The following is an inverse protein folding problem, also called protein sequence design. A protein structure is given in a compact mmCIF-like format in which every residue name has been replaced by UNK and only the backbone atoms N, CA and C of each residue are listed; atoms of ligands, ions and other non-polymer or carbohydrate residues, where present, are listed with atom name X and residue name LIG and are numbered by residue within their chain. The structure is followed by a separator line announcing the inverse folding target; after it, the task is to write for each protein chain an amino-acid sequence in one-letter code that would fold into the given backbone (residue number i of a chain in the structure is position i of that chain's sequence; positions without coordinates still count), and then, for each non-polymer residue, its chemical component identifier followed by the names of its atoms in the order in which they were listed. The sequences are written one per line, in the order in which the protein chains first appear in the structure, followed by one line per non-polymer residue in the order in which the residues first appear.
data_IF_573483643684
#
_entry.id   IF_573483643684
#
_cell.length_a   1.000
_cell.length_b   1.000
_cell.length_c   1.000
_cell.angle_alpha   90.00
_cell.angle_beta   90.00
_cell.angle_gamma   90.00
#
_symmetry.space_group_name_H-M   'P 1'
#
loop_
_entity.id
_entity.type
_entity.pdbx_description
1 polymer ?
#
# COMPACT_ATOMS: atom_id res chain seq x y z
N UNK A 1 -23.68 -31.00 -12.60
CA UNK A 1 -22.18 -30.37 -11.40
C UNK A 1 -21.56 -30.42 -12.22
N UNK A 2 -21.12 -28.65 -12.45
CA UNK A 2 -19.56 -28.25 -13.03
C UNK A 2 -18.36 -28.97 -12.36
N UNK A 3 -17.64 -29.77 -13.15
CA UNK A 3 -15.94 -30.21 -12.64
C UNK A 3 -15.33 -28.58 -12.92
N UNK A 4 -14.32 -28.81 -11.76
CA UNK A 4 -13.43 -27.97 -11.94
C UNK A 4 -11.99 -27.93 -12.66
N UNK A 5 -11.39 -27.51 -13.27
CA UNK A 5 -10.10 -27.92 -14.19
C UNK A 5 -9.01 -28.32 -12.77
N UNK A 6 -7.57 -28.32 -13.01
CA UNK A 6 -6.77 -29.25 -11.87
C UNK A 6 -6.56 -27.70 -11.60
N UNK A 7 -6.21 -26.79 -12.11
CA UNK A 7 -5.69 -25.74 -12.18
C UNK A 7 -6.74 -25.08 -11.10
N UNK A 8 -7.79 -24.89 -11.40
CA UNK A 8 -8.84 -24.12 -10.65
C UNK A 8 -9.40 -25.20 -9.13
N UNK A 9 -8.99 -26.49 -9.22
CA UNK A 9 -8.83 -27.07 -8.16
C UNK A 9 -7.79 -27.16 -6.69
N UNK A 10 -6.53 -26.40 -7.48
CA UNK A 10 -5.23 -26.93 -6.45
C UNK A 10 -5.74 -24.80 -6.08
N UNK A 11 -6.36 -23.69 -7.06
CA UNK A 11 -6.34 -22.74 -6.35
C UNK A 11 -7.82 -22.32 -5.12
N UNK A 12 -8.60 -23.11 -5.63
CA UNK A 12 -9.47 -23.15 -4.23
C UNK A 12 -8.49 -24.04 -3.22
N UNK A 13 -8.61 -25.40 -3.02
CA UNK A 13 -7.34 -25.59 -2.14
C UNK A 13 -6.76 -24.31 -1.40
N UNK A 14 -6.04 -23.93 -2.22
CA UNK A 14 -4.87 -22.75 -1.09
C UNK A 14 -5.74 -21.64 -0.68
N UNK A 15 -6.68 -21.01 -1.59
CA UNK A 15 -7.47 -19.59 -0.96
C UNK A 15 -8.41 -20.53 0.17
N UNK A 16 -8.64 -22.18 0.15
CA UNK A 16 -9.16 -22.08 1.36
C UNK A 16 -8.26 -22.27 2.56
N UNK A 17 -7.19 -22.83 2.66
CA UNK A 17 -5.99 -22.90 3.42
C UNK A 17 -6.01 -21.57 4.24
N UNK A 18 -6.00 -20.57 3.00
CA UNK A 18 -5.06 -19.28 3.38
C UNK A 18 -6.50 -18.62 4.14
N UNK A 19 -8.09 -18.64 3.84
CA UNK A 19 -9.01 -18.29 4.85
C UNK A 19 -9.04 -19.02 6.14
N UNK A 20 -8.59 -20.31 6.44
CA UNK A 20 -8.83 -20.91 7.47
C UNK A 20 -7.76 -19.86 8.43
N UNK A 21 -6.61 -20.19 7.68
CA UNK A 21 -5.73 -19.50 8.48
C UNK A 21 -5.39 -18.17 9.12
N UNK A 22 -5.79 -17.10 7.85
CA UNK A 22 -6.76 -16.15 8.30
C UNK A 22 -7.96 -15.95 9.83
N UNK A 23 -8.94 -16.86 9.66
CA UNK A 23 -9.39 -16.65 10.79
C UNK A 23 -9.41 -17.20 11.82
N UNK A 24 -8.28 -18.25 12.07
CA UNK A 24 -7.70 -18.40 12.99
C UNK A 24 -6.58 -17.34 13.80
N UNK A 25 -5.85 -16.75 12.94
CA UNK A 25 -5.71 -15.64 13.36
C UNK A 25 -5.85 -14.74 13.80
N UNK A 26 -7.03 -14.22 12.99
CA UNK A 26 -8.30 -13.18 13.83
C UNK A 26 -8.65 -13.41 15.00
N UNK A 27 -9.05 -14.87 15.18
CA UNK A 27 -9.67 -15.38 16.29
C UNK A 27 -8.83 -15.22 17.50
N UNK A 28 -7.85 -15.42 17.42
CA UNK A 28 -6.62 -15.52 18.41
C UNK A 28 -6.45 -14.08 18.62
N UNK A 29 -6.09 -13.61 17.72
CA UNK A 29 -5.89 -11.39 18.20
C UNK A 29 -7.00 -10.84 18.37
N UNK A 30 -8.63 -11.76 18.40
CA UNK A 30 -9.83 -11.42 19.00
C UNK A 30 -9.73 -12.05 21.13
N UNK A 31 -8.77 -13.04 21.03
CA UNK A 31 -9.08 -13.86 22.41
C UNK A 31 -8.03 -12.97 23.28
N UNK A 32 -7.10 -12.54 22.42
CA UNK A 32 -6.08 -11.71 23.81
C UNK A 32 -6.70 -10.10 23.54
N UNK A 33 -7.55 -9.42 22.55
CA UNK A 33 -8.20 -8.43 23.27
C UNK A 33 -8.95 -8.50 24.44
N UNK A 34 -9.93 -9.46 24.08
CA UNK A 34 -11.06 -10.48 25.12
C UNK A 34 -10.23 -10.04 26.01
N UNK A 35 -9.37 -10.63 26.83
CA UNK A 35 -8.67 -10.96 27.76
C UNK A 35 -7.88 -9.50 28.41
N UNK A 36 -7.02 -8.72 27.44
CA UNK A 36 -6.42 -7.62 27.83
C UNK A 36 -7.35 -6.11 28.00
N UNK A 37 -8.27 -6.43 27.41
CA UNK A 37 -8.99 -5.18 27.37
C UNK A 37 -10.18 -5.08 28.70
N UNK A 38 -9.91 -3.40 29.30
CA UNK A 38 -10.66 -3.30 30.64
C UNK A 38 -11.50 -2.43 29.99
N UNK A 39 -13.15 -2.15 30.15
CA UNK A 39 -13.58 -1.22 29.27
C UNK A 39 -14.08 -0.69 31.03
N UNK A 40 -13.69 0.53 30.98
CA UNK A 40 -13.41 1.74 32.06
C UNK A 40 -13.71 3.34 31.61
N UNK A 41 -14.64 4.24 32.22
CA UNK A 41 -14.44 5.16 31.95
C UNK A 41 -14.43 6.45 31.07
N UNK A 42 -14.66 7.65 30.93
CA UNK A 42 -14.96 8.65 29.97
C UNK A 42 -13.75 9.15 29.58
N UNK A 43 -12.29 8.70 30.21
CA UNK A 43 -11.16 9.64 29.69
C UNK A 43 -10.03 8.63 29.33
N UNK A 44 -9.87 8.26 28.69
CA UNK A 44 -8.13 7.53 28.52
C UNK A 44 -7.26 8.06 27.69
N UNK A 45 -5.88 8.59 28.55
CA UNK A 45 -4.31 8.62 28.04
C UNK A 45 -4.09 7.02 27.39
N UNK A 46 -3.41 7.13 25.99
CA UNK A 46 -2.60 5.79 25.49
C UNK A 46 -1.62 6.29 25.04
N UNK A 47 -0.93 4.95 25.34
CA UNK A 47 0.63 4.88 24.65
C UNK A 47 0.23 3.59 23.27
N UNK A 48 0.31 4.54 22.02
CA UNK A 48 0.74 3.56 20.55
C UNK A 48 2.31 3.06 20.57
N UNK A 49 2.12 2.02 19.89
CA UNK A 49 3.04 1.71 19.48
C UNK A 49 3.29 0.61 18.26
N UNK A 50 3.93 0.88 17.42
CA UNK A 50 3.65 0.25 15.97
C UNK A 50 5.06 -0.41 15.83
N UNK A 51 4.99 -1.91 15.35
CA UNK A 51 5.86 -2.56 14.68
C UNK A 51 5.30 -2.81 13.20
N UNK A 52 6.18 -2.16 12.56
CA UNK A 52 5.74 -2.83 10.88
C UNK A 52 6.98 -3.43 10.03
N UNK A 53 6.76 -3.85 9.22
CA UNK A 53 8.02 -4.00 7.99
C UNK A 53 8.18 -3.08 7.55
N UNK A 54 9.38 -2.95 7.23
CA UNK A 54 10.31 -1.57 6.52
C UNK A 54 10.24 -1.45 5.24
N UNK A 55 10.78 -0.85 4.42
CA UNK A 55 10.67 -0.82 3.30
C UNK A 55 10.94 -2.33 2.34
N UNK A 56 10.32 -2.80 1.44
CA UNK A 56 11.33 -3.83 0.74
C UNK A 56 11.13 -3.74 -0.75
N UNK A 57 12.35 -4.08 -1.04
CA UNK A 57 13.29 -4.46 -3.06
C UNK A 57 13.89 -5.63 -3.20
N UNK A 58 12.86 -6.17 -3.68
CA UNK A 58 13.29 -8.11 -4.10
C UNK A 58 13.56 -7.81 -5.46
N UNK A 59 14.23 -9.07 -5.90
CA UNK A 59 14.37 -9.19 -7.25
C UNK A 59 12.88 -9.18 -7.91
N UNK A 60 12.02 -10.05 -7.28
CA UNK A 60 10.57 -10.00 -7.82
C UNK A 60 9.74 -9.39 -6.71
N UNK A 61 9.19 -8.39 -7.43
CA UNK A 61 8.46 -7.75 -5.96
C UNK A 61 6.17 -8.11 -6.29
N UNK A 62 5.96 -8.53 -5.40
CA UNK A 62 4.33 -8.95 -5.87
C UNK A 62 3.17 -7.46 -5.10
N UNK A 63 2.49 -7.85 -5.28
CA UNK A 63 0.92 -6.85 -4.71
C UNK A 63 1.54 -6.76 -3.44
N UNK A 64 2.30 -8.08 -2.33
CA UNK A 64 2.37 -8.09 -0.83
C UNK A 64 3.00 -6.78 -0.79
N UNK A 65 4.81 -7.01 -1.34
CA UNK A 65 5.57 -5.43 -1.33
C UNK A 65 4.90 -4.61 -1.82
N UNK A 66 4.38 -4.38 -2.84
CA UNK A 66 3.29 -3.12 -3.05
C UNK A 66 2.68 -2.17 -1.99
N UNK A 67 1.73 -3.20 -1.40
CA UNK A 67 1.35 -3.18 -0.09
C UNK A 67 2.06 -2.86 1.47
N UNK A 68 2.89 -3.28 1.48
CA UNK A 68 3.86 -3.22 2.73
C UNK A 68 4.48 -1.37 2.18
N UNK A 69 5.49 -1.30 1.08
CA UNK A 69 5.83 -0.19 0.93
C UNK A 69 4.66 1.12 0.48
N UNK A 70 3.55 0.85 0.45
CA UNK A 70 2.45 1.72 0.41
C UNK A 70 2.24 2.38 1.80
N UNK A 71 2.22 1.17 3.08
CA UNK A 71 2.45 1.35 4.14
C UNK A 71 3.29 1.92 4.53
N UNK A 72 4.64 1.80 4.20
CA UNK A 72 6.31 2.68 4.85
C UNK A 72 6.05 4.47 3.62
N UNK A 73 5.27 4.53 2.66
CA UNK A 73 4.90 5.61 2.53
C UNK A 73 3.99 6.51 3.47
N UNK A 74 2.95 6.03 4.17
CA UNK A 74 2.25 6.38 5.18
C UNK A 74 2.49 6.84 5.90
N UNK A 75 3.84 5.99 6.78
CA UNK A 75 4.64 6.49 7.78
C UNK A 75 5.39 7.42 7.70
N UNK A 76 6.23 7.74 6.36
CA UNK A 76 6.99 8.67 5.59
C UNK A 76 6.08 9.69 5.57
N UNK A 77 5.31 9.87 5.46
CA UNK A 77 4.26 11.21 5.19
C UNK A 77 3.30 11.37 6.70
N UNK A 78 3.77 10.59 7.48
CA UNK A 78 2.65 10.93 8.96
C UNK A 78 4.52 11.96 9.37
N UNK A 79 5.78 11.23 9.03
CA UNK A 79 6.68 11.44 9.68
C UNK A 79 6.88 13.25 8.98
N UNK A 80 7.08 13.39 7.73
CA UNK A 80 7.28 14.55 7.03
C UNK A 80 6.28 15.65 7.53
N UNK A 81 4.84 15.30 7.65
CA UNK A 81 3.61 16.10 8.67
C UNK A 81 4.38 16.41 9.89
N UNK A 82 4.89 15.83 10.69
CA UNK A 82 4.72 16.04 12.03
C UNK A 82 5.93 16.67 12.48
N UNK A 83 7.02 16.29 11.59
CA UNK A 83 8.55 16.63 12.12
C UNK A 83 8.58 17.97 11.73
N UNK A 84 8.48 18.40 10.37
CA UNK A 84 8.36 19.25 9.51
C UNK A 84 7.52 20.81 9.23
N UNK A 85 6.28 20.12 9.32
CA UNK A 85 4.99 20.93 8.55
C UNK A 85 4.78 21.79 9.55
N UNK A 86 4.25 20.72 10.73
CA UNK A 86 3.48 21.21 12.39
C UNK A 86 4.53 21.85 12.87
N UNK A 87 5.98 21.73 13.29
CA UNK A 87 7.09 22.46 14.07
C UNK A 87 6.71 23.54 13.03
N UNK A 88 7.12 24.15 12.07
CA UNK A 88 7.52 25.06 10.99
C UNK A 88 5.81 25.98 11.36
N UNK A 89 5.17 25.28 11.03
CA UNK A 89 3.57 26.03 10.94
C UNK A 89 3.66 26.81 12.68
N UNK A 90 3.89 26.07 13.67
CA UNK A 90 4.40 27.12 15.04
C UNK A 90 5.68 27.71 14.66
N UNK A 91 6.46 27.59 14.59
CA UNK A 91 7.32 28.88 14.64
C UNK A 91 7.23 30.01 14.08
N UNK A 92 6.54 29.66 12.61
CA UNK A 92 5.32 31.34 11.94
C UNK A 92 4.86 31.98 13.24
N UNK A 93 3.76 30.80 13.66
CA UNK A 93 2.67 31.10 14.48
C UNK A 93 3.07 31.97 15.79
N UNK A 94 4.63 31.47 16.50
CA UNK A 94 5.37 32.15 17.61
C UNK A 94 6.33 33.12 17.46
N UNK A 95 6.27 33.70 16.08
CA UNK A 95 7.13 34.91 15.18
C UNK A 95 8.24 34.71 15.36
N UNK A 96 9.02 33.15 15.56
CA UNK A 96 10.42 32.79 15.90
C UNK A 96 11.12 33.20 14.20
N UNK A 97 12.10 33.56 14.67
CA UNK A 97 12.87 33.80 13.60
C UNK A 97 14.19 32.33 13.04
N UNK A 98 13.31 31.81 11.99
CA UNK A 98 13.91 30.35 11.82
C UNK A 98 14.00 30.35 10.06
N UNK A 99 15.08 29.68 9.86
CA UNK A 99 15.22 29.01 8.31
C UNK A 99 14.39 27.95 8.06
N UNK A 100 13.42 28.41 7.11
CA UNK A 100 12.61 27.09 6.03
C UNK A 100 13.40 26.10 6.11
N UNK A 101 13.32 25.15 6.60
CA UNK A 101 14.05 23.62 5.92
C UNK A 101 12.98 22.95 5.07
N UNK A 102 14.33 23.04 3.76
CA UNK A 102 13.55 21.85 2.93
C UNK A 102 13.83 20.74 2.84
N UNK A 103 12.51 19.99 2.82
CA UNK A 103 12.17 18.41 2.52
C UNK A 103 11.67 17.85 1.52
N UNK A 104 11.76 16.66 1.70
CA UNK A 104 11.18 15.98 0.20
C UNK A 104 9.68 14.52 0.57
N UNK A 105 9.03 15.62 0.31
CA UNK A 105 7.35 15.45 0.32
C UNK A 105 6.99 14.33 -0.52
N UNK A 106 6.20 13.13 -0.12
CA UNK A 106 5.84 12.17 -0.73
C UNK A 106 4.10 11.79 -1.08
N UNK A 107 3.90 13.13 -1.06
CA UNK A 107 2.46 13.68 -0.87
C UNK A 107 1.93 12.91 -2.15
N UNK A 108 2.44 13.20 -3.73
CA UNK A 108 2.27 12.88 -4.64
C UNK A 108 2.57 11.21 -5.44
N UNK A 109 3.41 10.63 -4.61
CA UNK A 109 3.58 8.98 -4.54
C UNK A 109 2.08 8.80 -3.65
N UNK A 110 1.79 9.14 -2.90
CA UNK A 110 0.13 8.23 -1.84
C UNK A 110 -1.01 8.64 -2.94
N UNK A 111 -0.85 10.37 -3.52
CA UNK A 111 -1.88 10.52 -4.38
C UNK A 111 -2.03 9.64 -5.71
N UNK A 112 -0.86 9.37 -6.37
CA UNK A 112 -0.74 7.93 -7.19
C UNK A 112 -1.33 6.40 -6.70
N UNK A 113 -0.63 6.52 -5.24
CA UNK A 113 -1.08 4.85 -4.90
C UNK A 113 -2.18 4.86 -4.93
N UNK A 114 -3.29 5.67 -4.14
CA UNK A 114 -4.54 5.56 -3.42
C UNK A 114 -5.02 6.56 -2.53
N UNK A 115 -5.13 7.60 -3.01
CA UNK A 115 -5.89 8.76 -2.27
C UNK A 115 -6.67 9.68 -3.69
N UNK A 116 -5.54 9.64 -4.75
CA UNK A 116 -6.50 10.69 -5.81
C UNK A 116 -7.25 9.98 -6.38
N UNK A 117 -8.36 10.19 -7.65
CA UNK A 117 -9.00 9.76 -8.58
C UNK A 117 -8.06 8.85 -9.47
N UNK A 118 -8.84 7.69 -9.64
CA UNK A 118 -7.99 7.16 -11.01
C UNK A 118 -6.75 6.76 -10.37
N UNK A 119 -6.30 6.51 -8.61
CA UNK A 119 -4.96 5.74 -8.50
C UNK A 119 -5.34 4.66 -9.14
N UNK A 120 -3.64 3.78 -8.62
CA UNK A 120 -3.04 2.54 -9.26
C UNK A 120 -4.41 1.15 -7.95
N UNK A 121 -4.24 1.72 -6.83
CA UNK A 121 -5.43 0.93 -6.36
C UNK A 121 -6.59 0.89 -6.51
N UNK A 122 -7.20 1.94 -7.00
CA UNK A 122 -8.72 1.91 -7.46
C UNK A 122 -8.74 1.59 -8.83
N UNK A 123 -7.74 1.66 -9.57
CA UNK A 123 -7.46 1.08 -10.89
C UNK A 123 -7.64 -0.88 -11.22
N UNK A 124 -6.79 -1.22 -9.94
CA UNK A 124 -6.46 -2.57 -9.71
C UNK A 124 -7.72 -3.13 -9.48
N UNK A 125 -8.50 -2.23 -8.30
CA UNK A 125 -9.73 -2.97 -7.65
C UNK A 125 -11.01 -2.72 -9.01
N UNK A 126 -10.63 -2.02 -10.10
CA UNK A 126 -12.16 -2.08 -11.01
C UNK A 126 -11.92 -3.02 -11.95
N UNK A 127 -10.48 -3.52 -12.41
CA UNK A 127 -10.03 -4.29 -13.54
C UNK A 127 -10.54 -5.72 -12.10
N UNK A 128 -10.13 -5.81 -11.48
CA UNK A 128 -10.27 -7.28 -10.62
C UNK A 128 -11.25 -7.95 -10.64
N UNK A 129 -12.71 -6.76 -10.55
CA UNK A 129 -13.93 -6.32 -11.02
C UNK A 129 -14.78 -7.00 -12.15
N UNK A 130 -14.03 -6.46 -13.08
CA UNK A 130 -14.58 -6.46 -14.53
C UNK A 130 -14.21 -8.12 -15.18
N UNK A 131 -15.93 -8.77 -15.41
CA UNK A 131 -15.66 -9.80 -16.08
C UNK A 131 -14.75 -10.53 -16.91
N UNK A 132 -14.22 -9.58 -17.53
CA UNK A 132 -13.00 -9.99 -18.74
C UNK A 132 -11.53 -9.37 -18.25
N UNK A 133 -11.43 -8.93 -17.14
CA UNK A 133 -10.14 -8.23 -16.73
C UNK A 133 -9.03 -9.47 -16.76
N UNK A 134 -7.68 -8.78 -16.77
CA UNK A 134 -6.73 -9.61 -17.16
C UNK A 134 -5.57 -8.84 -16.64
N UNK A 135 -4.33 -9.66 -15.78
CA UNK A 135 -3.20 -8.71 -15.56
C UNK A 135 -2.28 -7.47 -16.53
N UNK A 136 -2.92 -8.06 -18.02
CA UNK A 136 -2.30 -7.50 -18.87
C UNK A 136 -3.14 -6.39 -19.29
N UNK A 137 -4.63 -6.54 -19.22
CA UNK A 137 -5.47 -5.12 -19.17
C UNK A 137 -5.53 -4.49 -18.27
N UNK A 138 -5.48 -4.57 -16.83
CA UNK A 138 -4.60 -3.91 -16.20
C UNK A 138 -3.33 -3.10 -16.22
N UNK A 139 -2.76 -3.62 -16.70
CA UNK A 139 -1.38 -2.91 -16.94
C UNK A 139 -1.60 -2.30 -17.36
N UNK A 140 -1.90 -2.77 -19.09
CA UNK A 140 -2.07 -1.25 -20.33
C UNK A 140 -3.17 -0.27 -19.63
N UNK A 141 -4.22 -0.26 -19.02
CA UNK A 141 -4.63 0.94 -17.91
C UNK A 141 -3.79 1.32 -17.14
N UNK A 142 -3.31 1.12 -16.17
CA UNK A 142 -2.26 1.46 -15.52
C UNK A 142 -1.15 2.50 -16.57
N UNK A 143 -0.30 1.99 -17.08
CA UNK A 143 0.18 2.69 -18.41
C UNK A 143 -0.54 3.75 -19.43
N UNK A 144 -1.64 3.46 -19.79
CA UNK A 144 -2.31 4.60 -20.08
C UNK A 144 -2.51 5.66 -19.41
N UNK A 145 -2.94 5.38 -17.81
CA UNK A 145 -3.47 6.60 -17.06
C UNK A 145 -2.19 7.23 -16.76
N UNK A 146 -1.04 6.74 -16.25
CA UNK A 146 -0.35 6.87 -15.25
C UNK A 146 1.18 7.33 -16.18
N UNK A 147 1.38 6.93 -17.31
CA UNK A 147 3.03 6.96 -18.21
C UNK A 147 3.66 8.19 -18.16
N UNK A 148 2.95 9.14 -18.22
CA UNK A 148 3.62 10.84 -17.34
C UNK A 148 3.74 11.01 -16.60
N UNK A 149 3.29 10.13 -15.33
CA UNK A 149 3.58 10.79 -13.82
C UNK A 149 5.11 10.51 -13.56
N UNK A 150 5.46 11.63 -13.17
CA UNK A 150 6.70 11.16 -12.35
C UNK A 150 6.58 10.62 -11.51
N UNK A 151 6.24 9.63 -10.34
CA UNK A 151 6.54 8.70 -9.73
C UNK A 151 6.12 7.47 -10.14
N UNK A 152 5.55 7.28 -11.39
CA UNK A 152 4.92 6.24 -11.99
C UNK A 152 5.81 5.80 -13.43
N UNK A 153 6.72 4.86 -13.52
CA UNK A 153 7.69 4.46 -14.38
C UNK A 153 7.25 3.27 -15.05
N UNK A 154 7.19 3.29 -16.61
CA UNK A 154 6.93 2.10 -17.70
C UNK A 154 8.41 1.38 -17.46
N UNK A 155 8.17 0.17 -17.65
CA UNK A 155 9.62 -0.65 -17.88
C UNK A 155 9.94 -0.28 -19.64
N UNK A 156 11.47 -0.14 -19.83
CA UNK A 156 11.77 -0.31 -21.32
C UNK A 156 11.83 -1.60 -22.14
N UNK A 157 10.66 -1.94 -21.90
CA UNK A 157 10.64 -3.55 -22.65
C UNK A 157 9.02 -3.58 -23.08
N UNK A 158 8.08 -3.86 -23.49
CA UNK A 158 6.62 -3.64 -23.74
C UNK A 158 6.40 -5.55 -23.50
N UNK A 159 7.24 -6.47 -23.70
CA UNK A 159 7.37 -7.90 -22.80
C UNK A 159 7.15 -7.65 -21.31
N UNK A 160 7.60 -7.14 -20.71
CA UNK A 160 7.88 -6.89 -19.19
C UNK A 160 6.38 -6.09 -18.60
N UNK A 161 5.67 -7.31 -17.85
CA UNK A 161 4.68 -7.07 -17.20
C UNK A 161 4.42 -6.87 -15.93
N UNK A 162 5.32 -5.54 -15.63
CA UNK A 162 5.42 -5.16 -14.69
C UNK A 162 5.33 -3.46 -14.83
N UNK A 163 5.28 -2.82 -13.50
CA UNK A 163 4.96 -1.77 -13.40
C UNK A 163 5.80 -0.80 -12.62
N UNK A 164 6.38 0.02 -12.57
CA UNK A 164 7.48 0.77 -11.52
C UNK A 164 7.10 1.84 -10.67
N UNK A 165 7.55 1.88 -9.82
CA UNK A 165 7.04 3.24 -9.04
C UNK A 165 8.26 3.67 -8.33
N UNK A 166 8.50 5.33 -8.09
CA UNK A 166 9.45 5.93 -7.81
C UNK A 166 8.83 6.41 -6.26
N UNK A 167 9.40 5.38 -5.13
CA UNK A 167 9.05 5.99 -3.88
C UNK A 167 10.37 6.70 -2.96
N UNK A 168 9.82 7.29 -2.01
CA UNK A 168 10.24 7.87 -1.14
C UNK A 168 12.33 7.42 -0.56
N UNK A 169 12.42 5.92 -0.68
CA UNK A 169 13.09 5.04 -0.84
C UNK A 169 13.62 4.45 -2.04
N UNK A 170 13.29 4.90 -2.55
CA UNK A 170 13.95 4.47 -4.05
C UNK A 170 12.52 3.90 -5.56
N UNK A 171 13.20 3.40 -6.28
CA UNK A 171 12.71 2.68 -7.58
C UNK A 171 12.21 1.09 -7.06
N UNK A 172 11.04 0.94 -7.40
CA UNK A 172 10.48 -0.59 -7.08
C UNK A 172 9.72 -1.00 -7.90
N UNK A 173 10.28 -1.92 -8.86
CA UNK A 173 8.72 -2.88 -9.97
C UNK A 173 8.83 -3.86 -9.63
N UNK A 174 7.24 -3.95 -9.70
CA UNK A 174 5.81 -5.03 -9.43
C UNK A 174 5.23 -5.32 -10.68
N UNK A 175 5.51 -7.18 -10.43
CA UNK A 175 5.09 -7.74 -11.18
C UNK A 175 3.45 -7.58 -11.26
N UNK A 176 3.00 -7.81 -12.33
CA UNK A 176 1.72 -8.07 -12.29
C UNK A 176 0.83 -9.07 -12.58
N UNK A 177 1.73 -10.59 -12.24
CA UNK A 177 1.08 -11.99 -12.02
C UNK A 177 0.02 -11.98 -11.10
N UNK A 178 -0.68 -12.39 -11.02
CA UNK A 178 -1.74 -12.52 -10.06
C UNK A 178 -2.11 -11.52 -9.39
N UNK A 179 -2.61 -10.50 -10.03
CA UNK A 179 -3.58 -9.19 -9.17
C UNK A 179 -4.69 -8.89 -9.73
#
# INVERSE_FOLDING_TARGET
VSTLSREQSVDVRDAFVKGIYGRLFVWIVNKINNAIYRPRGTTRSAIGVLDIFGFENFNTNSFEQFCINFANENLQQFFVQHIFKLEQEEYNLESINWQHIEFVDNQDALDLIAVKQLNIMALIDEEAKFPKGTDQTMLAKLHKTHGTHRNYLKPKSDINTSFGMNHFAGVVFYDTRGL
#
